data_IF_100589904685
#
_entry.id   IF_100589904685
#
_cell.length_a   1.000
_cell.length_b   1.000
_cell.length_c   1.000
_cell.angle_alpha   90.00
_cell.angle_beta   90.00
_cell.angle_gamma   90.00
#
_symmetry.space_group_name_H-M   'P 1'
#
loop_
_entity.id
_entity.type
_entity.pdbx_description
1 polymer ?
#
# COMPACT_ATOMS: atom_id res chain seq x y z
N UNK A 1 -15.13 25.48 28.49
CA UNK A 1 -14.08 25.93 28.14
C UNK A 1 -13.14 25.54 26.80
N UNK A 2 -13.22 26.40 25.54
CA UNK A 2 -12.93 26.44 23.96
C UNK A 2 -11.70 26.83 23.93
N UNK A 3 -10.66 25.51 24.16
CA UNK A 3 -9.03 25.68 23.57
C UNK A 3 -9.49 26.01 22.02
N UNK A 4 -9.29 26.70 21.43
CA UNK A 4 -8.78 26.45 19.98
C UNK A 4 -7.31 26.62 19.71
N UNK A 5 -6.97 24.92 19.80
CA UNK A 5 -5.60 24.38 19.54
C UNK A 5 -5.46 25.08 17.85
N UNK A 6 -5.26 26.27 17.13
CA UNK A 6 -5.09 26.48 16.39
C UNK A 6 -3.43 26.26 15.59
N UNK A 7 -2.71 25.62 16.33
CA UNK A 7 -1.19 25.40 16.16
C UNK A 7 -0.95 24.58 14.93
N UNK A 8 -1.42 24.57 13.43
CA UNK A 8 -0.79 23.79 12.48
C UNK A 8 0.25 23.98 12.03
N UNK A 9 1.10 22.96 11.56
CA UNK A 9 2.32 22.92 11.05
C UNK A 9 2.83 24.65 10.06
N UNK A 10 3.95 24.86 10.88
CA UNK A 10 4.46 25.95 9.27
C UNK A 10 4.24 25.33 8.23
N UNK A 11 4.54 25.93 7.13
CA UNK A 11 4.04 26.39 5.87
C UNK A 11 5.41 25.40 4.77
N UNK A 12 6.22 25.46 5.64
CA UNK A 12 7.79 24.89 5.20
C UNK A 12 7.65 23.32 5.37
N UNK A 13 6.72 22.85 6.38
CA UNK A 13 7.01 21.63 7.31
C UNK A 13 5.81 21.22 6.40
N UNK A 14 4.64 21.38 6.09
CA UNK A 14 3.58 21.15 5.42
C UNK A 14 4.21 20.38 4.39
N UNK A 15 4.90 21.70 3.43
CA UNK A 15 5.41 21.55 1.91
C UNK A 15 6.11 20.43 1.77
N UNK A 16 6.92 20.18 3.11
CA UNK A 16 7.99 18.89 2.87
C UNK A 16 7.31 17.41 3.22
N UNK A 17 6.03 17.82 4.17
CA UNK A 17 4.98 16.29 4.41
C UNK A 17 4.75 16.02 2.95
N UNK A 18 4.38 16.67 2.29
CA UNK A 18 3.20 17.08 0.89
C UNK A 18 4.30 16.64 -0.16
N UNK A 19 5.86 16.90 -0.11
CA UNK A 19 6.55 16.65 -1.09
C UNK A 19 6.82 15.16 -0.73
N UNK A 20 7.09 14.47 0.70
CA UNK A 20 7.23 13.43 0.64
C UNK A 20 6.35 12.11 0.53
N UNK A 21 4.49 12.60 0.74
CA UNK A 21 3.52 11.74 0.47
C UNK A 21 3.08 11.87 -0.52
N UNK A 22 3.46 12.66 -1.67
CA UNK A 22 2.84 12.70 -2.84
C UNK A 22 3.63 13.31 -4.24
N UNK A 23 5.17 13.93 -3.65
CA UNK A 23 5.69 14.45 -4.77
C UNK A 23 6.29 13.08 -5.13
N UNK A 24 6.94 13.12 -4.41
CA UNK A 24 8.02 11.48 -3.80
C UNK A 24 7.37 10.59 -4.84
N UNK A 25 6.04 9.57 -4.46
CA UNK A 25 5.22 8.84 -5.15
C UNK A 25 5.61 9.40 -6.63
N UNK A 26 4.95 10.13 -7.06
CA UNK A 26 4.90 10.90 -8.65
C UNK A 26 6.19 10.59 -9.19
N UNK A 27 7.09 10.89 -8.63
CA UNK A 27 8.05 11.22 -9.04
C UNK A 27 9.14 9.79 -9.76
N UNK A 28 8.61 9.25 -8.30
CA UNK A 28 9.05 7.56 -8.56
C UNK A 28 8.68 6.66 -9.55
N UNK A 29 6.97 6.87 -9.94
CA UNK A 29 5.68 6.54 -10.70
C UNK A 29 6.50 6.44 -11.96
N UNK A 30 6.47 7.83 -11.99
CA UNK A 30 6.93 8.73 -13.22
C UNK A 30 8.39 7.88 -13.98
N UNK A 31 9.26 8.02 -13.08
CA UNK A 31 10.79 7.61 -13.45
C UNK A 31 10.52 6.20 -14.20
N UNK A 32 9.65 4.86 -12.61
CA UNK A 32 9.73 3.74 -12.89
C UNK A 32 8.90 3.41 -14.41
N UNK A 33 7.49 4.28 -14.67
CA UNK A 33 7.34 3.89 -16.06
C UNK A 33 7.73 4.41 -17.24
N UNK A 34 8.47 5.22 -16.94
CA UNK A 34 9.49 6.05 -18.07
C UNK A 34 10.71 4.99 -18.43
N UNK A 35 11.11 4.24 -17.43
CA UNK A 35 12.27 3.16 -17.73
C UNK A 35 11.80 1.96 -18.21
N UNK A 36 10.60 1.21 -17.53
CA UNK A 36 10.00 -0.08 -18.55
C UNK A 36 9.52 0.63 -19.80
N UNK A 37 8.92 1.83 -20.29
CA UNK A 37 8.97 2.57 -21.38
C UNK A 37 9.82 2.03 -22.27
N UNK A 38 11.00 2.81 -22.33
CA UNK A 38 12.42 2.72 -22.41
C UNK A 38 13.33 1.21 -22.63
N UNK A 39 12.48 0.52 -21.78
CA UNK A 39 13.00 -0.96 -22.54
C UNK A 39 12.16 -1.37 -22.90
N UNK A 40 10.98 -0.94 -23.74
CA UNK A 40 10.01 -2.08 -24.51
C UNK A 40 10.24 -2.40 -25.95
N UNK A 41 11.30 -1.93 -26.06
CA UNK A 41 12.12 -2.87 -27.63
C UNK A 41 13.00 -3.94 -27.54
N UNK A 42 13.37 -4.28 -26.30
CA UNK A 42 14.57 -5.12 -25.81
C UNK A 42 13.47 -6.15 -24.79
N UNK A 43 12.38 -6.45 -24.78
CA UNK A 43 11.64 -6.96 -23.99
C UNK A 43 10.83 -8.20 -24.92
N UNK A 44 10.73 -9.23 -24.35
CA UNK A 44 9.80 -9.89 -25.14
C UNK A 44 8.25 -9.47 -25.00
N UNK A 45 7.30 -9.86 -26.21
CA UNK A 45 6.12 -9.65 -26.76
C UNK A 45 4.93 -9.18 -25.71
N UNK A 46 5.45 -10.60 -24.67
CA UNK A 46 4.62 -10.53 -23.30
C UNK A 46 6.12 -10.76 -22.40
N UNK A 47 5.57 -9.85 -21.13
CA UNK A 47 6.45 -10.02 -20.20
C UNK A 47 6.11 -10.85 -18.83
N UNK A 48 6.63 -11.95 -18.38
CA UNK A 48 5.71 -12.32 -16.99
C UNK A 48 6.21 -10.93 -15.92
N UNK A 49 4.96 -10.97 -15.47
CA UNK A 49 3.76 -9.60 -14.40
C UNK A 49 3.66 -10.70 -13.07
N UNK A 50 3.34 -12.25 -13.23
CA UNK A 50 2.80 -12.80 -12.10
C UNK A 50 3.51 -14.40 -12.02
N UNK A 51 4.02 -14.40 -10.36
CA UNK A 51 4.39 -15.96 -10.39
C UNK A 51 3.63 -16.50 -9.86
N UNK A 52 3.25 -17.84 -9.99
CA UNK A 52 2.90 -18.91 -8.67
C UNK A 52 3.64 -18.83 -7.56
N UNK A 53 2.85 -19.48 -6.70
CA UNK A 53 3.85 -20.08 -5.04
C UNK A 53 5.05 -20.74 -5.38
N UNK A 54 5.12 -22.00 -6.45
CA UNK A 54 6.14 -22.87 -6.70
C UNK A 54 6.97 -21.63 -7.25
N UNK A 55 7.24 -20.60 -7.84
CA UNK A 55 7.91 -19.50 -8.22
C UNK A 55 8.11 -19.67 -9.79
N UNK A 56 7.35 -20.15 -10.85
CA UNK A 56 7.33 -20.03 -11.91
C UNK A 56 6.28 -19.23 -12.76
N UNK A 57 6.58 -18.68 -13.70
CA UNK A 57 5.80 -17.42 -14.63
C UNK A 57 4.52 -18.11 -14.92
N UNK A 58 3.29 -17.49 -14.37
CA UNK A 58 1.92 -18.14 -14.75
C UNK A 58 1.30 -17.07 -15.60
N UNK A 59 1.51 -15.59 -15.29
CA UNK A 59 0.79 -14.50 -15.76
C UNK A 59 1.56 -13.33 -16.47
N UNK A 60 0.79 -13.09 -17.63
CA UNK A 60 1.88 -12.16 -18.00
C UNK A 60 1.00 -10.92 -19.08
N UNK A 61 1.98 -9.88 -18.98
CA UNK A 61 1.29 -8.39 -19.54
C UNK A 61 2.27 -7.85 -20.63
N UNK A 62 1.40 -6.82 -20.90
CA UNK A 62 2.70 -6.09 -22.39
C UNK A 62 3.58 -4.77 -21.16
N UNK A 63 4.62 -4.31 -21.70
CA UNK A 63 5.17 -3.56 -21.04
C UNK A 63 4.99 -2.18 -21.03
N UNK A 64 3.68 -2.09 -21.65
CA UNK A 64 2.65 -0.71 -21.82
C UNK A 64 1.74 -0.59 -20.14
N UNK A 65 1.53 -1.92 -20.56
CA UNK A 65 0.36 -2.40 -19.01
C UNK A 65 1.38 -1.95 -18.01
N UNK A 66 2.54 -2.62 -17.58
CA UNK A 66 3.27 -2.51 -16.78
C UNK A 66 3.26 -1.12 -16.64
N UNK A 67 3.81 -0.41 -17.36
CA UNK A 67 3.76 1.39 -17.20
C UNK A 67 2.54 1.52 -16.53
N UNK A 68 1.21 1.69 -17.53
CA UNK A 68 0.12 2.52 -16.88
C UNK A 68 0.12 1.95 -15.26
N UNK A 69 -0.09 0.59 -14.77
CA UNK A 69 0.23 -0.08 -13.49
C UNK A 69 0.80 0.72 -12.94
N UNK A 70 2.13 0.85 -13.27
CA UNK A 70 3.33 1.59 -11.86
C UNK A 70 2.24 3.06 -11.67
N UNK A 71 2.20 3.71 -13.02
CA UNK A 71 2.30 5.24 -13.12
C UNK A 71 0.57 5.39 -11.86
N UNK A 72 -0.36 4.32 -12.36
CA UNK A 72 -1.49 4.56 -11.68
C UNK A 72 -1.21 4.34 -10.28
N UNK A 73 -0.26 3.54 -10.18
CA UNK A 73 -0.15 3.14 -8.13
C UNK A 73 0.41 4.47 -7.88
N UNK A 74 1.45 5.07 -8.17
CA UNK A 74 2.23 5.86 -8.04
C UNK A 74 1.50 7.14 -7.79
N UNK A 75 -0.32 7.58 -8.69
CA UNK A 75 -0.74 8.30 -8.63
C UNK A 75 -1.84 8.12 -7.52
N UNK A 76 -2.07 7.22 -7.48
CA UNK A 76 -3.08 6.97 -6.07
C UNK A 76 -2.77 7.15 -5.12
N UNK A 77 -1.72 7.00 -5.00
CA UNK A 77 -0.72 6.82 -3.17
C UNK A 77 -0.42 8.29 -3.47
N UNK A 78 0.05 8.93 -4.53
CA UNK A 78 0.20 10.39 -4.26
C UNK A 78 -1.49 10.93 -3.50
N UNK A 79 -2.08 10.50 -4.09
CA UNK A 79 -3.56 11.21 -3.52
C UNK A 79 -4.07 10.96 -2.34
N UNK A 80 -3.49 10.10 -2.20
CA UNK A 80 -3.90 9.10 -0.78
C UNK A 80 -3.24 10.12 0.29
N UNK A 81 -1.82 10.16 -0.29
CA UNK A 81 -1.15 10.62 0.60
C UNK A 81 -1.21 12.01 0.74
N UNK A 82 -1.48 13.05 -0.27
CA UNK A 82 -1.84 13.96 -0.31
C UNK A 82 -3.39 14.72 1.00
N UNK A 83 -4.29 13.90 0.76
CA UNK A 83 -5.24 13.70 1.60
C UNK A 83 -4.91 13.22 2.91
N UNK A 84 -4.32 12.25 3.01
CA UNK A 84 -4.10 11.71 4.72
C UNK A 84 -3.04 12.87 5.22
N UNK A 85 -1.67 12.88 4.42
CA UNK A 85 -1.36 14.37 4.99
C UNK A 85 -1.77 15.87 5.47
N UNK A 86 -2.88 16.06 4.42
CA UNK A 86 -3.65 17.33 4.91
C UNK A 86 -4.86 17.07 6.14
N UNK A 87 -5.28 16.34 6.37
CA UNK A 87 -6.42 15.20 7.22
C UNK A 87 -5.62 15.12 8.46
N UNK A 88 -4.54 14.57 8.69
CA UNK A 88 -3.91 14.54 9.50
C UNK A 88 -2.42 15.74 10.00
N UNK A 89 -2.53 16.49 9.71
CA UNK A 89 -1.36 17.27 9.63
C UNK A 89 -1.42 18.06 10.73
N UNK A 90 -2.46 17.99 12.03
CA UNK A 90 -2.27 18.48 13.54
C UNK A 90 -1.27 17.70 14.07
N UNK A 91 -1.15 16.69 13.70
CA UNK A 91 -0.09 15.19 14.79
C UNK A 91 0.84 15.11 13.92
N UNK A 92 1.73 15.68 14.32
CA UNK A 92 3.27 15.52 13.28
C UNK A 92 4.09 14.30 13.36
N UNK A 93 3.70 12.93 14.61
CA UNK A 93 4.03 11.62 14.33
C UNK A 93 3.38 10.53 13.15
N UNK A 94 1.45 11.16 12.97
CA UNK A 94 0.85 10.31 12.34
C UNK A 94 1.29 10.96 11.13
N UNK A 95 1.45 12.50 10.58
CA UNK A 95 1.62 12.57 9.27
C UNK A 95 3.11 12.07 8.90
N UNK A 96 4.09 12.41 9.37
CA UNK A 96 5.25 11.67 9.50
C UNK A 96 5.37 9.72 8.71
N UNK A 97 4.44 9.26 10.02
CA UNK A 97 4.21 7.64 9.09
C UNK A 97 3.41 7.51 8.17
N UNK A 98 2.04 8.34 7.80
CA UNK A 98 1.74 8.61 6.26
C UNK A 98 2.80 9.07 5.20
N UNK A 99 3.57 10.11 5.43
CA UNK A 99 4.44 10.73 4.36
C UNK A 99 5.32 9.55 4.02
N UNK A 100 6.14 8.70 4.95
CA UNK A 100 6.59 7.76 4.82
C UNK A 100 6.50 6.18 4.04
N UNK A 101 5.00 6.07 4.93
CA UNK A 101 4.70 5.18 4.26
C UNK A 101 4.65 4.39 2.94
N UNK A 102 3.30 5.88 2.55
CA UNK A 102 3.30 6.34 0.94
C UNK A 102 4.50 5.93 0.06
N UNK A 103 5.41 7.16 0.43
CA UNK A 103 6.55 6.85 -0.51
C UNK A 103 7.41 5.95 -0.54
N UNK A 104 7.75 4.78 0.61
CA UNK A 104 8.16 3.63 0.94
C UNK A 104 7.19 2.80 0.17
N UNK A 105 6.18 2.66 -0.18
CA UNK A 105 4.87 1.46 -0.62
C UNK A 105 5.67 1.82 -2.16
N UNK A 106 5.21 3.17 -2.90
CA UNK A 106 5.36 3.17 -3.84
C UNK A 106 6.65 3.00 -3.96
N UNK A 107 7.85 3.30 -3.70
CA UNK A 107 9.53 2.51 -4.15
C UNK A 107 9.61 1.15 -4.31
N UNK A 108 8.63 0.53 -3.62
CA UNK A 108 8.78 -1.11 -3.65
C UNK A 108 8.49 -2.07 -4.59
N UNK A 109 7.24 -0.97 -4.85
CA UNK A 109 6.01 -1.82 -5.87
C UNK A 109 7.04 -1.28 -7.11
N UNK A 110 7.47 0.14 -7.24
CA UNK A 110 8.10 0.14 -8.66
C UNK A 110 9.86 -0.32 -8.24
N UNK A 111 9.92 -0.48 -7.45
CA UNK A 111 11.55 -1.51 -7.97
C UNK A 111 11.52 -2.35 -8.12
N UNK A 112 10.27 -3.49 -7.53
CA UNK A 112 10.22 -4.84 -8.01
C UNK A 112 9.74 -4.77 -9.08
N UNK A 113 8.92 -3.86 -9.84
CA UNK A 113 8.36 -4.02 -11.14
C UNK A 113 9.64 -3.80 -12.23
N UNK A 114 10.75 -2.74 -11.53
CA UNK A 114 11.87 -2.80 -12.53
C UNK A 114 12.24 -4.25 -12.70
N UNK A 115 13.13 -3.98 -11.39
CA UNK A 115 14.10 -5.39 -11.30
C UNK A 115 13.55 -6.80 -12.18
N UNK A 116 11.99 -7.28 -11.96
CA UNK A 116 11.78 -8.56 -12.76
C UNK A 116 11.66 -8.14 -14.04
N UNK A 117 11.08 -6.69 -14.54
CA UNK A 117 11.25 -6.39 -16.24
C UNK A 117 12.49 -6.32 -16.55
N UNK A 118 13.28 -5.92 -15.96
CA UNK A 118 14.80 -5.88 -16.27
C UNK A 118 15.64 -7.29 -16.63
N UNK A 119 15.40 -7.96 -15.98
CA UNK A 119 15.91 -9.08 -16.28
C UNK A 119 14.93 -9.88 -17.04
N UNK A 120 14.68 -9.62 -18.09
CA UNK A 120 13.36 -10.07 -19.42
C UNK A 120 13.80 -9.48 -20.09
N UNK A 121 15.05 -8.57 -20.36
CA UNK A 121 15.87 -7.88 -21.56
C UNK A 121 16.48 -9.01 -22.25
N UNK A 122 15.74 -8.84 -23.42
CA UNK A 122 16.68 -9.77 -24.21
C UNK A 122 16.46 -11.51 -24.77
N UNK A 123 15.38 -11.33 -24.00
CA UNK A 123 14.50 -12.65 -23.80
C UNK A 123 13.70 -13.14 -24.95
N UNK A 124 13.88 -14.18 -25.83
CA UNK A 124 12.70 -14.29 -26.46
C UNK A 124 11.05 -14.44 -26.23
N UNK A 125 11.54 -15.24 -24.88
CA UNK A 125 9.97 -15.75 -24.50
C UNK A 125 10.28 -15.69 -22.77
N UNK A 126 9.28 -15.34 -21.89
CA UNK A 126 9.02 -15.11 -20.72
C UNK A 126 8.83 -16.06 -19.61
N UNK A 127 8.22 -17.35 -20.36
CA UNK A 127 7.67 -18.59 -19.87
C UNK A 127 9.03 -19.03 -18.75
N UNK A 128 9.77 -18.98 -19.02
CA UNK A 128 11.09 -19.86 -18.53
C UNK A 128 11.70 -18.97 -17.00
N UNK A 129 11.13 -17.67 -17.04
CA UNK A 129 11.54 -16.49 -16.30
C UNK A 129 11.23 -17.30 -14.37
N UNK A 130 11.82 -17.53 -13.65
CA UNK A 130 11.91 -17.71 -12.30
C UNK A 130 11.71 -16.53 -11.06
N UNK A 131 10.97 -16.30 -10.43
CA UNK A 131 11.15 -15.26 -9.60
C UNK A 131 12.17 -14.90 -8.84
N UNK A 132 13.19 -13.97 -8.95
CA UNK A 132 14.70 -13.96 -8.37
C UNK A 132 14.25 -13.81 -7.05
N UNK A 133 14.54 -14.96 -5.85
CA UNK A 133 14.81 -13.58 -4.05
C UNK A 133 15.15 -12.24 -4.01
N UNK A 134 16.46 -12.19 -4.69
CA UNK A 134 17.14 -10.93 -4.33
C UNK A 134 16.16 -10.06 -5.06
N UNK A 135 15.41 -10.17 -5.86
CA UNK A 135 14.91 -9.19 -6.69
C UNK A 135 13.63 -8.56 -5.29
N UNK A 136 13.16 -8.94 -4.95
CA UNK A 136 12.51 -9.03 -3.76
C UNK A 136 12.96 -8.24 -2.43
N UNK A 137 14.33 -8.80 -2.33
CA UNK A 137 15.28 -8.19 -1.07
C UNK A 137 15.83 -6.58 -1.72
N UNK A 138 15.96 -6.75 -2.93
CA UNK A 138 16.46 -5.53 -3.41
C UNK A 138 15.61 -4.25 -3.40
N UNK A 139 14.24 -4.97 -3.98
CA UNK A 139 13.00 -3.97 -3.69
C UNK A 139 12.23 -3.52 -2.41
N UNK A 140 12.37 -4.72 -1.52
CA UNK A 140 12.24 -4.24 0.11
C UNK A 140 13.30 -3.13 0.28
N UNK A 141 14.73 -3.18 0.39
CA UNK A 141 15.84 -2.57 0.10
C UNK A 141 15.69 -0.94 -0.09
N UNK A 142 14.83 -0.58 -1.43
CA UNK A 142 14.90 0.42 -2.16
C UNK A 142 13.39 1.36 -1.58
N UNK A 143 12.73 0.26 -1.47
CA UNK A 143 11.37 0.65 -0.58
C UNK A 143 11.95 1.38 1.61
N UNK A 144 12.45 0.97 1.73
CA UNK A 144 13.00 1.17 3.19
C UNK A 144 13.74 2.37 3.14
N UNK A 145 14.85 2.01 1.91
CA UNK A 145 15.95 3.23 1.69
C UNK A 145 15.04 4.76 1.10
N UNK A 146 13.82 4.88 0.39
CA UNK A 146 12.93 6.03 0.50
C UNK A 146 12.00 6.38 1.40
N UNK A 147 11.87 5.68 2.57
CA UNK A 147 10.76 5.51 3.37
C UNK A 147 11.74 6.51 4.43
N UNK A 148 13.04 5.68 4.88
CA UNK A 148 13.77 6.69 5.27
C UNK A 148 14.70 8.09 5.00
N UNK A 149 14.70 8.60 3.98
CA UNK A 149 14.64 9.48 2.88
C UNK A 149 13.74 10.23 3.25
N UNK A 150 12.44 9.64 3.21
CA UNK A 150 11.19 10.85 3.46
C UNK A 150 11.16 11.16 4.67
N UNK A 151 11.56 9.88 5.97
CA UNK A 151 11.25 10.15 7.09
C UNK A 151 12.57 11.44 7.65
N UNK A 152 13.54 11.83 6.91
CA UNK A 152 14.80 12.47 7.14
C UNK A 152 14.18 13.61 6.69
N UNK A 153 13.43 13.86 5.90
CA UNK A 153 13.10 15.15 4.71
C UNK A 153 12.10 15.97 5.50
N UNK A 154 11.39 14.96 6.15
CA UNK A 154 9.84 15.54 7.05
C UNK A 154 10.07 16.02 8.75
N UNK A 155 10.55 17.13 8.66
CA UNK A 155 10.94 16.89 10.33
C UNK A 155 9.84 17.00 11.38
N UNK A 156 10.15 16.64 12.58
CA UNK A 156 9.22 16.47 13.46
C UNK A 156 8.52 18.16 14.15
N UNK A 157 7.87 18.32 14.37
CA UNK A 157 7.18 19.62 15.35
C UNK A 157 6.29 19.07 16.05
N UNK A 158 6.62 20.04 17.24
CA UNK A 158 5.27 19.97 18.41
C UNK A 158 4.29 21.34 17.99
N UNK A 159 2.82 20.58 18.21
CA UNK A 159 1.95 21.67 17.89
C UNK A 159 2.10 22.56 19.22
N UNK A 160 2.18 23.97 18.17
CA UNK A 160 2.81 25.09 19.05
C UNK A 160 1.71 25.21 20.40
N UNK A 161 2.47 25.27 21.29
CA UNK A 161 2.21 26.01 22.47
C UNK A 161 2.78 27.14 22.32
N UNK A 162 1.33 28.50 22.22
CA UNK A 162 1.74 29.76 21.97
C UNK A 162 2.72 29.88 22.81
N UNK A 163 3.60 30.66 22.66
CA UNK A 163 4.54 31.28 24.04
C UNK A 163 3.51 32.48 24.51
N UNK A 164 3.37 31.92 25.89
CA UNK A 164 2.62 32.92 27.15
C UNK A 164 3.16 34.35 26.30
N UNK A 165 2.35 34.94 26.04
CA UNK A 165 2.35 36.40 25.35
C UNK A 165 3.00 37.81 26.76
N UNK A 166 3.84 38.24 26.24
CA UNK A 166 4.50 39.24 27.31
C UNK A 166 3.40 39.87 28.37
N UNK A 167 3.22 39.70 29.85
CA UNK A 167 3.12 39.84 30.79
C UNK A 167 2.29 41.33 30.74
N UNK A 168 0.66 41.36 30.94
CA UNK A 168 0.12 42.29 30.82
C UNK A 168 0.71 43.20 31.50
N UNK A 169 0.55 44.70 30.91
CA UNK A 169 1.49 46.32 31.17
C UNK A 169 1.19 46.32 33.28
N UNK A 170 2.01 46.53 33.35
CA UNK A 170 2.14 46.44 35.14
C UNK A 170 2.07 45.47 35.87
N UNK A 171 2.14 43.99 35.19
CA UNK A 171 2.55 42.46 35.83
C UNK A 171 4.04 42.10 36.13
N UNK A 172 4.82 42.09 37.51
CA UNK A 172 5.78 41.69 37.85
C UNK A 172 6.15 40.04 37.85
N UNK A 173 4.75 39.70 37.90
CA UNK A 173 5.04 37.85 38.44
C UNK A 173 3.80 37.32 37.35
N UNK A 174 4.59 36.25 37.06
CA UNK A 174 3.12 35.08 36.21
C UNK A 174 1.99 34.87 37.06
N UNK A 175 0.84 34.68 36.30
CA UNK A 175 -0.15 34.61 36.86
C UNK A 175 -0.26 33.23 37.94
N UNK A 176 -0.58 33.18 39.05
CA UNK A 176 -0.58 31.95 40.15
C UNK A 176 -1.97 31.80 40.09
N UNK A 177 -2.26 30.97 40.02
CA UNK A 177 -3.54 29.75 40.39
C UNK A 177 -3.68 29.54 41.80
N UNK A 178 -4.53 30.05 42.50
CA UNK A 178 -4.59 29.93 44.08
C UNK A 178 -4.93 28.44 44.06
N UNK A 179 -4.55 27.59 44.83
CA UNK A 179 -4.85 26.32 45.60
C UNK A 179 -4.81 26.31 46.77
N UNK A 180 -6.36 25.48 46.98
CA UNK A 180 -6.59 25.83 48.30
C UNK A 180 -6.17 24.64 49.00
N UNK A 181 -6.35 24.17 50.83
CA UNK A 181 -5.44 23.53 51.57
C UNK A 181 -6.70 22.31 50.95
N UNK A 182 -5.55 21.36 50.68
CA UNK A 182 -6.50 19.96 50.54
C UNK A 182 -6.50 19.65 48.75
N UNK A 183 -6.59 20.76 47.78
CA UNK A 183 -7.25 20.74 46.64
C UNK A 183 -5.72 20.17 45.62
N UNK A 184 -6.16 19.19 44.77
CA UNK A 184 -5.09 18.63 44.01
C UNK A 184 -5.02 19.22 42.78
N UNK A 185 -4.16 19.66 42.04
CA UNK A 185 -4.23 20.23 40.60
C UNK A 185 -3.20 18.72 40.03
N UNK A 186 -3.99 17.88 39.00
CA UNK A 186 -3.68 17.28 38.40
C UNK A 186 -3.61 17.75 36.94
N UNK A 187 -2.20 17.46 35.45
CA UNK A 187 -1.77 17.76 34.39
C UNK A 187 -1.76 16.34 33.70
N UNK A 188 -2.58 15.81 32.90
CA UNK A 188 -2.99 14.44 32.10
C UNK A 188 -2.12 14.84 31.07
N UNK A 189 -1.05 14.34 30.19
CA UNK A 189 -0.72 14.58 29.03
C UNK A 189 -0.92 12.98 28.69
N UNK A 190 -1.96 13.51 27.46
CA UNK A 190 -1.74 11.55 26.60
C UNK A 190 -0.45 11.70 25.98
N UNK A 191 0.58 10.53 26.50
CA UNK A 191 1.65 10.06 25.92
C UNK A 191 0.92 8.88 25.37
N UNK A 192 0.99 9.50 23.60
CA UNK A 192 0.52 8.50 22.71
C UNK A 192 1.84 7.62 22.41
N UNK A 193 1.67 6.27 22.89
CA UNK A 193 3.03 4.98 22.98
C UNK A 193 3.19 5.21 21.23
N UNK A 194 4.53 5.40 20.81
CA UNK A 194 5.04 5.62 19.29
C UNK A 194 5.01 4.68 18.68
N UNK A 195 5.14 4.78 17.37
CA UNK A 195 5.94 4.83 15.95
C UNK A 195 5.61 2.76 15.62
N UNK A 196 5.25 1.88 16.18
CA UNK A 196 5.61 0.44 16.36
C UNK A 196 4.54 -0.12 15.73
N UNK A 197 3.63 -0.17 17.00
CA UNK A 197 2.00 -0.93 16.52
C UNK A 197 1.05 0.02 15.30
N UNK A 198 1.39 1.11 15.05
CA UNK A 198 0.93 2.46 14.24
C UNK A 198 1.22 1.79 12.89
N UNK A 199 2.63 1.57 12.69
CA UNK A 199 3.48 1.16 11.27
C UNK A 199 2.70 0.04 11.23
N UNK A 200 3.21 -1.18 11.99
CA UNK A 200 2.31 -2.65 11.93
C UNK A 200 1.03 -2.29 11.07
N UNK A 201 -0.07 -1.47 11.49
CA UNK A 201 -1.79 -1.35 11.16
C UNK A 201 -1.82 -0.77 9.96
N UNK A 202 -0.62 0.22 9.75
CA UNK A 202 -0.54 0.83 8.44
C UNK A 202 0.08 0.02 7.49
N UNK A 203 1.01 -0.78 7.66
CA UNK A 203 1.69 -1.91 6.75
C UNK A 203 0.74 -2.86 6.50
N UNK A 204 0.03 -3.26 7.22
CA UNK A 204 -1.43 -4.23 7.08
C UNK A 204 -2.54 -3.80 6.29
N UNK A 205 -2.96 -2.24 6.50
CA UNK A 205 -3.78 -1.67 5.83
C UNK A 205 -3.03 -1.48 4.15
N UNK A 206 -2.05 -1.23 3.93
CA UNK A 206 -1.49 -1.21 3.04
C UNK A 206 -1.29 -2.90 2.14
N UNK A 207 -0.90 -4.17 2.98
CA UNK A 207 -1.24 -5.45 1.94
C UNK A 207 -2.55 -5.53 1.93
N UNK A 208 -3.43 -5.30 2.84
CA UNK A 208 -5.07 -5.75 2.60
C UNK A 208 -5.52 -4.66 1.23
N UNK A 209 -4.77 -3.81 1.28
CA UNK A 209 -5.34 -3.05 -0.19
C UNK A 209 -4.51 -3.34 -1.06
N UNK A 210 -3.40 -4.44 -1.02
CA UNK A 210 -2.98 -4.96 -2.43
C UNK A 210 -2.98 -5.64 -2.73
N UNK A 211 -3.44 -7.24 -1.61
CA UNK A 211 -4.17 -8.02 -1.62
C UNK A 211 -5.90 -7.99 -2.47
N UNK A 212 -6.60 -6.37 -1.79
CA UNK A 212 -7.73 -6.28 -2.69
C UNK A 212 -7.92 -5.98 -4.23
N UNK A 213 -7.10 -5.27 -4.35
CA UNK A 213 -6.62 -4.73 -5.63
C UNK A 213 -6.41 -5.96 -7.22
N UNK A 214 -5.10 -6.43 -6.22
CA UNK A 214 -5.28 -7.81 -6.87
C UNK A 214 -6.21 -8.82 -7.34
N UNK A 215 -6.37 -8.84 -6.15
CA UNK A 215 -8.14 -9.93 -6.10
C UNK A 215 -9.00 -9.01 -7.31
N UNK A 216 -9.43 -7.66 -7.09
CA UNK A 216 -10.37 -6.99 -7.95
C UNK A 216 -9.68 -7.11 -9.27
N UNK A 217 -8.81 -6.95 -9.69
CA UNK A 217 -8.18 -7.10 -11.07
C UNK A 217 -8.30 -8.44 -11.77
N UNK A 218 -8.11 -9.69 -10.83
CA UNK A 218 -7.87 -10.97 -11.25
C UNK A 218 -9.92 -11.28 -11.31
N UNK A 219 -10.79 -10.91 -10.69
CA UNK A 219 -12.33 -10.89 -10.47
C UNK A 219 -12.94 -10.10 -11.79
N UNK A 220 -12.62 -8.89 -11.70
CA UNK A 220 -13.21 -7.79 -12.83
C UNK A 220 -12.69 -7.95 -14.24
N UNK A 221 -11.22 -7.70 -14.55
CA UNK A 221 -10.72 -8.02 -15.72
C UNK A 221 -10.00 -9.44 -16.17
N UNK A 222 -9.70 -10.11 -15.15
CA UNK A 222 -8.89 -11.39 -15.83
C UNK A 222 -9.47 -12.78 -16.11
N UNK A 223 -9.67 -13.97 -16.35
CA UNK A 223 -10.11 -14.96 -16.61
C UNK A 223 -11.49 -15.44 -16.01
N UNK A 224 -11.31 -15.20 -14.90
CA UNK A 224 -12.63 -15.18 -13.68
C UNK A 224 -13.63 -14.01 -13.51
N UNK A 225 -13.55 -13.59 -14.50
CA UNK A 225 -14.65 -12.05 -14.79
C UNK A 225 -16.04 -12.49 -14.45
N UNK A 226 -16.89 -12.14 -13.20
CA UNK A 226 -18.03 -12.57 -13.14
C UNK A 226 -18.17 -13.55 -11.98
N UNK A 227 -17.40 -14.28 -12.09
CA UNK A 227 -16.95 -15.49 -11.16
C UNK A 227 -17.59 -15.27 -9.67
N UNK A 228 -18.28 -16.01 -8.85
CA UNK A 228 -18.70 -15.77 -7.76
C UNK A 228 -17.95 -16.80 -6.48
N UNK A 229 -17.32 -16.44 -5.51
CA UNK A 229 -16.12 -17.12 -4.90
C UNK A 229 -16.16 -17.08 -3.01
N UNK A 230 -16.44 -18.41 -3.44
CA UNK A 230 -16.47 -18.67 -1.64
C UNK A 230 -15.35 -19.43 -1.27
N UNK A 231 -14.30 -18.70 -0.21
CA UNK A 231 -13.46 -18.93 0.21
C UNK A 231 -13.39 -19.23 1.61
N UNK A 232 -13.86 -20.46 1.93
CA UNK A 232 -13.96 -21.02 3.25
C UNK A 232 -12.82 -21.59 3.90
N UNK A 233 -11.89 -21.74 3.60
CA UNK A 233 -10.49 -22.34 3.85
C UNK A 233 -9.28 -22.07 3.07
N UNK A 234 -7.84 -21.80 3.45
CA UNK A 234 -7.11 -21.65 2.16
C UNK A 234 -6.50 -23.63 1.57
N UNK A 235 -6.53 -22.94 0.44
CA UNK A 235 -6.01 -24.38 -0.43
C UNK A 235 -6.30 -24.61 -1.77
N UNK A 236 -6.49 -25.94 -2.73
CA UNK A 236 -6.96 -25.76 -3.75
C UNK A 236 -8.24 -25.59 -4.37
N UNK A 237 -8.59 -25.15 -5.21
CA UNK A 237 -10.23 -24.61 -5.48
C UNK A 237 -10.95 -25.08 -6.86
N UNK A 238 -12.30 -25.58 -6.69
CA UNK A 238 -13.17 -25.98 -7.67
C UNK A 238 -13.73 -25.08 -8.29
N UNK A 239 -13.61 -24.64 -9.85
CA UNK A 239 -14.61 -23.78 -10.39
C UNK A 239 -15.55 -24.70 -11.67
N UNK A 240 -17.10 -23.88 -10.77
CA UNK A 240 -17.85 -24.91 -11.23
C UNK A 240 -18.65 -23.70 -12.27
N UNK A 241 -18.96 -23.93 -13.66
CA UNK A 241 -19.37 -23.51 -14.87
C UNK A 241 -21.06 -24.26 -14.85
N UNK A 242 -21.95 -22.86 -14.17
CA UNK A 242 -23.44 -23.90 -14.73
C UNK A 242 -23.73 -23.66 -15.83
N UNK A 243 -24.60 -24.50 -16.22
CA UNK A 243 -25.48 -24.50 -17.81
C UNK A 243 -25.58 -23.08 -18.27
N UNK A 244 -26.31 -22.39 -17.49
CA UNK A 244 -26.85 -20.73 -17.19
C UNK A 244 -25.41 -19.49 -17.37
N UNK A 245 -24.28 -20.57 -17.52
CA UNK A 245 -23.38 -19.40 -18.05
C UNK A 245 -22.76 -18.59 -16.41
N UNK A 246 -23.18 -18.98 -15.40
CA UNK A 246 -22.91 -18.40 -14.05
C UNK A 246 -21.31 -19.53 -13.61
N UNK A 247 -20.40 -19.08 -13.10
CA UNK A 247 -19.08 -19.58 -12.36
C UNK A 247 -19.36 -18.95 -11.02
N UNK A 248 -18.82 -20.23 -10.63
CA UNK A 248 -18.68 -20.34 -9.28
C UNK A 248 -17.07 -20.84 -8.78
N UNK A 249 -16.51 -20.22 -8.20
CA UNK A 249 -15.23 -21.01 -7.33
C UNK A 249 -15.52 -21.09 -5.44
N UNK A 250 -14.92 -22.48 -5.61
CA UNK A 250 -15.03 -22.87 -3.84
C UNK A 250 -13.60 -23.52 -3.54
N UNK A 251 -13.14 -23.14 -2.89
CA UNK A 251 -12.06 -23.73 -2.05
C UNK A 251 -12.41 -24.90 -0.76
N UNK A 252 -11.32 -25.99 -1.62
CA UNK A 252 -11.65 -27.23 -0.53
C UNK A 252 -10.25 -27.76 -0.29
N UNK A 253 -10.79 -28.80 0.79
CA UNK A 253 -8.72 -29.38 1.28
C UNK A 253 -8.30 -29.92 -0.17
N UNK A 254 -9.25 -30.68 -1.04
CA UNK A 254 -8.84 -31.59 -2.27
C UNK A 254 -9.59 -31.52 -3.04
N UNK A 255 -9.10 -30.48 -4.46
CA UNK A 255 -10.14 -30.16 -5.21
C UNK A 255 -10.39 -31.25 -6.38
N UNK A 256 -9.50 -32.07 -6.56
CA UNK A 256 -9.73 -33.16 -7.25
C UNK A 256 -10.60 -34.58 -6.76
N UNK A 257 -10.74 -34.60 -5.71
CA UNK A 257 -10.91 -35.60 -5.67
C UNK A 257 -12.94 -35.07 -5.38
N UNK A 258 -13.10 -33.80 -5.03
CA UNK A 258 -14.13 -32.77 -4.95
C UNK A 258 -15.02 -33.15 -6.28
N UNK A 259 -13.85 -32.89 -7.74
CA UNK A 259 -14.31 -32.98 -8.76
C UNK A 259 -14.71 -33.94 -9.65
N UNK A 260 -14.53 -34.89 -9.04
CA UNK A 260 -14.52 -36.55 -9.32
C UNK A 260 -15.81 -36.84 -8.73
N UNK A 261 -16.18 -35.81 -7.66
CA UNK A 261 -17.52 -37.04 -6.40
C UNK A 261 -18.67 -36.06 -7.41
N UNK A 262 -18.13 -34.60 -7.54
CA UNK A 262 -19.18 -33.53 -8.46
C UNK A 262 -19.60 -34.24 -9.37
N UNK A 263 -18.85 -34.44 -10.59
CA UNK A 263 -18.98 -35.08 -12.06
C UNK A 263 -19.55 -36.59 -12.05
N UNK A 264 -19.52 -37.55 -11.06
CA UNK A 264 -20.13 -38.65 -10.82
C UNK A 264 -21.62 -38.51 -10.54
N UNK A 265 -21.77 -36.78 -9.40
CA UNK A 265 -23.61 -37.38 -8.74
C UNK A 265 -23.82 -36.44 -9.94
N UNK A 266 -23.43 -35.74 -10.73
CA UNK A 266 -24.21 -34.93 -12.01
C UNK A 266 -24.50 -36.29 -13.24
N UNK A 267 -23.82 -37.08 -13.05
CA UNK A 267 -23.89 -38.11 -13.88
C UNK A 267 -25.08 -39.26 -13.96
N UNK A 268 -24.90 -39.55 -12.13
CA UNK A 268 -26.12 -40.23 -11.62
C UNK A 268 -27.38 -39.97 -11.69
N UNK A 269 -27.39 -38.31 -11.70
CA UNK A 269 -28.65 -37.48 -11.89
C UNK A 269 -29.13 -36.73 -13.17
N UNK A 270 -28.20 -36.94 -14.04
CA UNK A 270 -28.59 -36.28 -15.72
C UNK A 270 -28.02 -37.05 -16.60
N UNK A 271 -27.37 -38.04 -16.23
CA UNK A 271 -27.23 -39.17 -17.08
C UNK A 271 -25.36 -38.64 -17.97
N UNK A 272 -25.26 -37.66 -17.79
CA UNK A 272 -24.10 -37.23 -18.03
C UNK A 272 -24.47 -35.91 -18.72
N UNK A 273 -23.47 -34.60 -19.01
CA UNK A 273 -23.44 -33.46 -19.59
C UNK A 273 -23.77 -33.76 -20.91
#
# INVERSE_FOLDING_TARGET
MTEQTTGGPSRGVLARALLAGAGLPLVIGAVGAVLVLSWRDELPARVASHWGTDGTADGFSSASTLAWLIGGFAAAFAVIGLALVLAVRADATVTRVVATTTAGTTAFVTALSLLLTERQRGLTDAAGVELPGTAIAGALAAGVAVAVLAAVLVPRWTPGTRPLGPLPPGATEAPHLAVGVGERVVWTRSAATGGVPGVVLIAGIGVTAVIGVVGRHVSTIGPLKGTRGYILRGGDALLVECTDGVRTIVTVDDAGTAAALLNALLERRFGGI
#
